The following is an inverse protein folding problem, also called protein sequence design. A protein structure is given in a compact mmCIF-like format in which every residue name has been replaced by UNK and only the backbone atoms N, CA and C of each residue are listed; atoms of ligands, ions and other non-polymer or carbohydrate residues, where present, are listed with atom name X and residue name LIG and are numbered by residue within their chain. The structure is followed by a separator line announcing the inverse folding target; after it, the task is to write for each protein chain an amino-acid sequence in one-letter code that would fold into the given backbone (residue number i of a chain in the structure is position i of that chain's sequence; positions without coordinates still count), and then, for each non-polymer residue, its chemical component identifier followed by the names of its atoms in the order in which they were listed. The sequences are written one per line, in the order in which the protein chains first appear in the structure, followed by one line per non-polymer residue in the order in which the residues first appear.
data_IF_511536241734
#
_entry.id   IF_511536241734
#
_cell.length_a   1.000
_cell.length_b   1.000
_cell.length_c   1.000
_cell.angle_alpha   90.00
_cell.angle_beta   90.00
_cell.angle_gamma   90.00
#
_symmetry.space_group_name_H-M   'P 1'
#
loop_
_entity.id
_entity.type
_entity.pdbx_description
1 polymer ?
#
# COMPACT_ATOMS: atom_id res chain seq x y z
N UNK A 1 -34.53 10.94 2.67
CA UNK A 1 -33.31 9.43 2.31
C UNK A 1 -32.19 9.84 3.80
N UNK A 2 -31.66 8.61 4.31
CA UNK A 2 -31.41 8.43 5.33
C UNK A 2 -29.46 8.56 4.75
N UNK A 3 -28.64 9.36 4.90
CA UNK A 3 -27.70 8.60 4.82
C UNK A 3 -26.82 7.38 4.76
N UNK A 4 -26.31 7.09 3.97
CA UNK A 4 -25.43 6.01 3.88
C UNK A 4 -24.21 6.19 5.16
N UNK A 5 -23.93 4.55 5.43
CA UNK A 5 -23.13 4.10 7.05
C UNK A 5 -21.83 5.18 7.05
N UNK A 6 -21.12 4.88 5.45
CA UNK A 6 -20.04 5.65 5.42
C UNK A 6 -19.82 7.01 5.54
N UNK A 7 -20.96 7.85 4.76
CA UNK A 7 -21.05 9.34 5.17
C UNK A 7 -21.71 9.51 6.53
N UNK A 8 -21.67 9.18 7.51
CA UNK A 8 -22.23 9.61 8.78
C UNK A 8 -21.45 8.69 9.92
N UNK A 9 -20.38 7.90 9.88
CA UNK A 9 -20.01 6.92 11.33
C UNK A 9 -18.59 7.28 11.29
N UNK A 10 -17.78 7.46 12.65
CA UNK A 10 -16.50 7.05 12.49
C UNK A 10 -16.15 6.09 12.81
N UNK A 11 -14.73 6.01 11.80
CA UNK A 11 -13.65 5.08 11.85
C UNK A 11 -12.87 5.59 12.97
N UNK A 12 -12.36 3.64 13.63
CA UNK A 12 -11.27 4.00 14.80
C UNK A 12 -10.56 2.90 13.37
N UNK A 13 -9.13 3.77 13.04
CA UNK A 13 -7.83 2.89 12.94
C UNK A 13 -7.33 2.38 13.72
N UNK A 14 -6.59 1.19 13.49
CA UNK A 14 -5.95 0.03 14.16
C UNK A 14 -4.88 -0.04 13.38
N UNK A 15 -3.42 0.04 14.60
CA UNK A 15 -2.47 -0.54 13.77
C UNK A 15 -2.36 -2.24 14.79
N UNK A 16 -2.58 -2.90 14.45
CA UNK A 16 -2.37 -4.31 14.85
C UNK A 16 -1.06 -4.99 15.60
N UNK A 17 -0.28 -4.32 15.30
CA UNK A 17 1.38 -4.74 16.02
C UNK A 17 1.24 -4.18 17.09
N UNK A 18 0.70 -2.75 17.70
CA UNK A 18 0.82 -2.27 18.45
C UNK A 18 -0.97 -2.00 19.21
N UNK A 19 -1.86 -2.97 19.32
CA UNK A 19 -2.86 -2.56 19.57
C UNK A 19 -3.00 -3.51 20.90
N UNK A 20 -2.93 -5.01 20.79
CA UNK A 20 -3.12 -6.34 21.57
C UNK A 20 -2.81 -7.10 21.12
N UNK A 21 -1.71 -7.58 22.48
CA UNK A 21 -1.00 -8.98 22.43
C UNK A 21 -2.04 -9.72 22.90
N UNK A 22 -2.34 -11.11 22.39
CA UNK A 22 -2.96 -12.08 23.36
C UNK A 22 -1.67 -13.84 23.58
N UNK A 23 -0.81 -13.63 23.14
CA UNK A 23 0.12 -14.77 23.16
C UNK A 23 1.92 -14.60 23.76
N UNK A 24 1.55 -13.25 24.31
CA UNK A 24 2.70 -12.85 25.33
C UNK A 24 4.25 -12.76 24.16
N UNK A 25 4.18 -12.37 23.05
CA UNK A 25 5.41 -12.07 21.92
C UNK A 25 5.91 -11.09 22.15
N UNK A 26 4.90 -9.95 22.71
CA UNK A 26 5.19 -8.60 22.35
C UNK A 26 4.97 -7.47 20.93
N UNK A 27 3.65 -8.71 20.67
CA UNK A 27 3.03 -8.02 19.09
C UNK A 27 1.44 -8.21 19.29
N UNK A 28 1.00 -7.28 18.70
CA UNK A 28 -0.45 -7.28 18.90
C UNK A 28 -1.04 -8.33 17.62
N UNK A 29 -1.98 -8.86 17.85
CA UNK A 29 -2.44 -10.01 17.01
C UNK A 29 -4.25 -10.25 16.84
N UNK A 30 -4.59 -10.64 16.10
CA UNK A 30 -6.69 -10.82 15.87
C UNK A 30 -6.78 -11.46 17.16
N UNK A 31 -6.05 -12.26 18.08
CA UNK A 31 -7.09 -12.86 19.38
C UNK A 31 -7.04 -11.58 20.24
N UNK A 32 -6.07 -10.82 19.90
CA UNK A 32 -6.08 -9.82 21.46
C UNK A 32 -7.16 -8.59 20.81
N UNK A 33 -7.12 -8.66 19.45
CA UNK A 33 -8.42 -7.60 19.03
C UNK A 33 -9.86 -8.04 19.05
N UNK A 34 -9.86 -9.35 19.11
CA UNK A 34 -11.17 -10.29 19.25
C UNK A 34 -11.75 -9.63 20.87
N UNK A 35 -10.26 -9.72 21.87
CA UNK A 35 -10.93 -9.52 23.10
C UNK A 35 -11.40 -8.19 23.45
N UNK A 36 -10.94 -7.17 22.72
CA UNK A 36 -10.89 -5.98 22.75
C UNK A 36 -12.28 -5.65 21.92
N UNK A 37 -12.64 -6.19 21.37
CA UNK A 37 -13.89 -5.62 20.72
C UNK A 37 -15.00 -5.29 21.24
N UNK A 38 -15.69 -5.24 22.30
CA UNK A 38 -16.26 -4.56 23.62
C UNK A 38 -16.03 -3.19 23.53
N UNK A 39 -14.62 -2.60 23.77
CA UNK A 39 -13.94 -1.33 23.83
C UNK A 39 -14.96 -0.55 22.85
N UNK A 40 -14.67 -1.23 21.19
CA UNK A 40 -15.36 -0.06 20.43
C UNK A 40 -16.73 0.47 20.27
N UNK A 41 -17.71 -0.94 20.59
CA UNK A 41 -19.46 -0.46 21.19
C UNK A 41 -19.38 0.54 22.23
N UNK A 42 -18.42 0.53 23.19
CA UNK A 42 -18.25 1.02 24.37
C UNK A 42 -17.91 3.15 23.62
N UNK A 43 -17.14 2.57 23.00
CA UNK A 43 -16.66 3.89 22.04
C UNK A 43 -17.78 4.18 20.99
N UNK A 44 -18.93 3.46 20.94
CA UNK A 44 -19.61 4.13 19.88
C UNK A 44 -19.13 3.81 18.61
N UNK A 45 -18.23 3.33 18.40
CA UNK A 45 -17.23 3.27 16.92
C UNK A 45 -18.08 2.38 16.08
N UNK A 46 -18.53 1.96 14.81
CA UNK A 46 -19.37 1.41 14.18
C UNK A 46 -18.82 0.64 12.91
N UNK A 47 -17.23 1.27 12.78
CA UNK A 47 -16.36 1.15 11.56
C UNK A 47 -14.91 1.25 12.31
N UNK A 48 -14.26 -0.49 12.09
CA UNK A 48 -12.85 -0.25 12.10
C UNK A 48 -11.92 0.05 11.19
N UNK A 49 -10.90 0.22 10.86
CA UNK A 49 -10.09 -0.14 9.98
C UNK A 49 -8.86 -0.40 10.59
N UNK A 50 -8.25 -1.54 9.18
CA UNK A 50 -7.23 -2.41 9.60
C UNK A 50 -5.98 -1.86 9.16
N UNK A 51 -4.57 -1.19 9.57
CA UNK A 51 -3.22 -0.96 8.71
C UNK A 51 -3.23 -2.77 8.27
N UNK A 52 -2.28 -2.77 7.16
CA UNK A 52 -1.67 -4.03 6.50
C UNK A 52 -1.57 -5.10 7.60
N UNK A 53 -2.03 -6.38 7.54
CA UNK A 53 -2.25 -7.49 8.31
C UNK A 53 -1.32 -9.00 7.54
N UNK A 54 -0.92 -8.58 6.18
CA UNK A 54 -1.05 -9.42 5.03
C UNK A 54 0.86 -9.97 5.33
N UNK A 55 0.76 -11.38 5.10
CA UNK A 55 2.78 -11.68 4.94
C UNK A 55 3.13 -10.38 4.31
N UNK A 56 4.12 -10.17 4.83
CA UNK A 56 5.49 -9.18 4.41
C UNK A 56 6.74 -9.55 4.76
N UNK A 57 7.40 -8.21 4.07
CA UNK A 57 9.08 -8.44 4.25
C UNK A 57 9.28 -7.43 5.69
N UNK A 58 7.87 -6.82 6.55
CA UNK A 58 8.59 -5.97 7.61
C UNK A 58 9.52 -4.82 7.13
N UNK A 59 9.65 -4.28 6.08
CA UNK A 59 10.61 -2.99 5.58
C UNK A 59 9.83 -1.54 5.68
N UNK A 60 8.57 -1.96 5.70
CA UNK A 60 7.43 -1.04 5.32
C UNK A 60 6.49 -1.09 6.54
N UNK A 61 6.39 -1.89 7.33
CA UNK A 61 5.66 -2.00 8.83
C UNK A 61 4.20 -2.59 8.60
N UNK A 62 4.08 -3.73 7.19
CA UNK A 62 3.03 -4.32 6.41
C UNK A 62 2.76 -3.95 5.13
N UNK A 63 3.23 -2.57 4.82
CA UNK A 63 3.11 -2.11 3.41
C UNK A 63 3.79 -2.91 2.26
N UNK A 64 4.94 -3.61 2.39
CA UNK A 64 5.66 -4.26 1.47
C UNK A 64 5.25 -6.08 1.30
N UNK A 65 4.38 -5.80 0.63
CA UNK A 65 3.30 -7.19 1.04
C UNK A 65 4.29 -8.48 -0.10
N UNK A 66 4.55 -9.56 0.40
CA UNK A 66 4.60 -10.34 0.20
C UNK A 66 3.47 -11.71 -0.71
N UNK A 67 2.17 -11.53 -0.04
CA UNK A 67 0.94 -12.63 -0.35
C UNK A 67 0.09 -11.51 0.17
N UNK A 68 -1.16 -11.15 -0.80
CA UNK A 68 -2.02 -10.29 -1.50
C UNK A 68 -3.02 -11.22 -0.38
N UNK A 69 -2.88 -12.19 0.05
CA UNK A 69 -4.75 -13.78 0.08
C UNK A 69 -4.33 -14.24 1.83
N UNK A 70 -3.22 -13.60 1.93
CA UNK A 70 -3.08 -14.32 3.33
C UNK A 70 -2.79 -13.29 4.92
N UNK A 71 -3.03 -14.12 5.89
CA UNK A 71 -2.50 -13.61 7.02
C UNK A 71 -0.97 -13.49 7.56
N UNK A 72 -0.62 -12.25 7.79
CA UNK A 72 0.53 -12.81 8.12
C UNK A 72 0.58 -13.65 9.58
N UNK A 73 1.65 -14.96 9.51
CA UNK A 73 1.90 -15.89 11.02
C UNK A 73 2.14 -14.67 12.16
N UNK A 74 2.81 -13.73 12.07
CA UNK A 74 2.54 -12.87 13.66
C UNK A 74 1.47 -12.74 14.00
N UNK A 75 0.33 -12.09 13.29
CA UNK A 75 -0.78 -11.77 13.83
C UNK A 75 -1.88 -13.23 13.79
N UNK A 76 -1.09 -14.17 13.52
CA UNK A 76 -2.46 -15.28 13.70
C UNK A 76 -2.38 -15.70 12.09
N UNK A 77 -4.09 -16.65 11.89
CA UNK A 77 -4.13 -17.01 10.41
C UNK A 77 -5.35 -16.91 10.42
N UNK A 78 -5.89 -17.45 8.83
CA UNK A 78 -6.65 -17.24 8.20
C UNK A 78 -8.13 -17.17 9.12
N UNK A 79 -7.66 -18.51 10.08
CA UNK A 79 -9.21 -19.08 10.59
C UNK A 79 -9.01 -17.76 11.80
N UNK A 80 -8.16 -17.22 12.33
CA UNK A 80 -8.08 -15.84 13.66
C UNK A 80 -8.76 -15.05 12.75
N UNK A 81 -8.75 -14.79 11.75
CA UNK A 81 -9.19 -13.66 10.43
C UNK A 81 -10.91 -13.68 10.82
N UNK A 82 -11.01 -15.26 10.55
CA UNK A 82 -12.55 -15.51 9.94
C UNK A 82 -13.07 -15.42 11.14
N UNK A 83 -13.08 -15.59 12.59
CA UNK A 83 -13.43 -15.28 13.55
C UNK A 83 -13.46 -14.46 13.92
N UNK A 84 -12.59 -13.42 13.89
CA UNK A 84 -12.61 -11.51 14.53
C UNK A 84 -13.28 -11.66 13.31
N UNK A 85 -13.82 -11.87 12.00
CA UNK A 85 -14.66 -11.36 11.16
C UNK A 85 -16.49 -11.45 11.83
N UNK A 86 -16.37 -12.96 12.54
CA UNK A 86 -17.89 -13.55 13.00
C UNK A 86 -17.98 -12.27 14.38
N UNK A 87 -17.38 -12.39 15.45
CA UNK A 87 -17.58 -11.40 16.48
C UNK A 87 -17.45 -9.82 16.01
N UNK A 88 -16.97 -9.17 15.07
CA UNK A 88 -17.17 -7.87 14.78
C UNK A 88 -18.78 -7.82 13.98
N UNK A 89 -19.56 -8.67 13.38
CA UNK A 89 -20.79 -8.82 12.83
C UNK A 89 -21.68 -9.23 13.92
N UNK A 90 -21.10 -9.86 14.68
CA UNK A 90 -22.03 -9.85 16.03
C UNK A 90 -22.26 -8.76 16.92
N UNK A 91 -21.42 -7.24 16.88
CA UNK A 91 -21.63 -6.59 17.44
C UNK A 91 -22.00 -5.23 16.09
N UNK A 92 -22.24 -5.34 15.34
CA UNK A 92 -22.55 -4.42 14.56
C UNK A 92 -21.06 -3.74 13.94
N UNK A 93 -20.42 -3.66 13.90
CA UNK A 93 -19.13 -3.64 13.19
C UNK A 93 -18.53 -3.46 12.18
N UNK A 94 -18.34 -2.48 11.51
CA UNK A 94 -18.18 -3.22 9.90
C UNK A 94 -16.74 -2.52 10.03
N UNK A 95 -16.04 -3.47 8.98
CA UNK A 95 -14.29 -4.09 8.97
C UNK A 95 -13.89 -3.36 7.34
N UNK A 96 -12.91 -2.14 7.45
CA UNK A 96 -12.38 -2.19 6.47
C UNK A 96 -10.91 -2.16 6.62
N UNK A 97 -10.31 -2.72 5.74
CA UNK A 97 -8.46 -2.84 5.59
C UNK A 97 -7.98 -2.47 4.58
N UNK A 98 -7.03 -1.95 4.77
CA UNK A 98 -5.90 -1.65 4.09
C UNK A 98 -5.45 -2.32 2.72
N UNK A 99 -5.93 -1.20 1.58
CA UNK A 99 -5.55 -2.11 0.42
C UNK A 99 -4.30 -1.19 -0.13
N UNK A 100 -2.99 -2.23 -0.22
CA UNK A 100 -1.39 -1.70 -0.88
C UNK A 100 -1.62 -1.81 -2.02
N UNK A 101 -2.31 -0.65 -3.09
CA UNK A 101 -2.63 -1.46 -4.45
C UNK A 101 -1.14 -0.77 -5.21
N UNK A 102 -0.50 0.08 -5.31
CA UNK A 102 0.71 0.55 -5.72
C UNK A 102 1.66 -0.05 -6.14
N UNK A 103 1.90 -1.09 -5.18
CA UNK A 103 3.46 -1.50 -4.64
C UNK A 103 3.29 -2.90 -4.48
N UNK A 104 4.54 -4.31 -4.53
CA UNK A 104 4.57 -5.20 -3.64
C UNK A 104 6.03 -5.09 -3.06
N UNK A 105 6.33 -6.12 -2.11
CA UNK A 105 7.57 -6.42 -1.97
C UNK A 105 8.19 -6.63 -3.12
N UNK A 106 9.57 -6.60 -3.15
CA UNK A 106 10.48 -7.44 -3.45
C UNK A 106 10.65 -8.58 -3.40
N UNK A 107 10.16 -9.28 -2.49
CA UNK A 107 10.17 -10.66 -2.39
C UNK A 107 8.67 -11.44 -2.69
N UNK A 108 7.88 -10.67 -3.21
CA UNK A 108 6.66 -10.83 -4.04
C UNK A 108 6.90 -11.84 -4.83
N UNK A 109 6.41 -13.17 -4.94
CA UNK A 109 6.59 -13.82 -5.90
C UNK A 109 6.66 -13.23 -7.53
N UNK A 110 5.88 -12.71 -7.87
CA UNK A 110 5.45 -12.02 -9.10
C UNK A 110 6.79 -10.60 -9.18
N UNK A 111 7.18 -9.98 -8.42
CA UNK A 111 8.31 -9.37 -8.68
C UNK A 111 9.83 -10.35 -8.64
N UNK A 112 9.68 -11.67 -8.27
CA UNK A 112 10.92 -12.51 -8.44
C UNK A 112 10.91 -13.18 -9.85
N UNK A 113 9.59 -13.65 -10.15
CA UNK A 113 8.60 -14.01 -11.84
C UNK A 113 9.39 -13.17 -13.11
N UNK A 114 9.12 -11.47 -12.39
CA UNK A 114 9.53 -10.24 -13.27
C UNK A 114 10.88 -10.18 -13.40
N UNK A 115 11.72 -10.47 -12.58
CA UNK A 115 13.27 -10.18 -13.03
C UNK A 115 13.34 -11.16 -13.79
N UNK A 116 13.36 -12.35 -13.83
CA UNK A 116 13.63 -14.07 -14.83
C UNK A 116 12.57 -13.84 -15.73
N UNK A 117 11.93 -12.71 -16.14
CA UNK A 117 11.15 -12.33 -17.60
C UNK A 117 10.03 -13.66 -17.87
N UNK A 118 9.13 -14.47 -16.72
CA UNK A 118 8.80 -15.44 -16.52
C UNK A 118 7.68 -14.75 -17.15
N UNK A 119 6.47 -15.21 -18.06
CA UNK A 119 5.49 -15.19 -18.79
C UNK A 119 4.34 -15.64 -17.98
N UNK A 120 2.84 -15.10 -16.86
CA UNK A 120 2.72 -13.63 -17.84
C UNK A 120 3.20 -12.14 -16.77
N UNK A 121 4.75 -12.76 -15.91
CA UNK A 121 5.12 -11.74 -15.28
C UNK A 121 6.15 -10.45 -15.35
N UNK A 122 6.51 -10.83 -16.79
CA UNK A 122 7.36 -9.77 -17.43
C UNK A 122 7.25 -8.59 -17.07
N UNK A 123 5.76 -8.01 -17.08
CA UNK A 123 5.71 -6.38 -17.58
C UNK A 123 4.76 -6.29 -16.46
N UNK A 124 4.72 -7.14 -15.08
CA UNK A 124 3.72 -6.35 -14.05
C UNK A 124 4.32 -5.68 -13.32
N UNK A 125 6.35 -5.03 -13.30
CA UNK A 125 6.57 -4.42 -12.92
C UNK A 125 6.87 -2.88 -13.88
N UNK A 126 7.40 -1.87 -13.37
CA UNK A 126 7.78 -0.79 -14.59
C UNK A 126 9.47 -0.81 -14.95
N UNK A 127 9.72 -1.64 -16.04
CA UNK A 127 11.61 -2.46 -16.04
C UNK A 127 11.84 -0.80 -16.66
N UNK A 128 12.89 -0.42 -17.19
CA UNK A 128 13.12 0.36 -17.80
C UNK A 128 14.94 0.51 -18.15
N UNK A 129 15.67 0.11 -19.60
CA UNK A 129 16.95 0.24 -19.78
C UNK A 129 17.64 1.50 -19.31
N UNK A 130 19.27 1.06 -18.53
CA UNK A 130 19.79 2.33 -18.35
C UNK A 130 20.11 3.18 -19.51
N UNK A 131 20.00 4.53 -19.47
CA UNK A 131 20.57 5.54 -20.47
C UNK A 131 21.68 4.80 -21.24
N UNK A 132 21.50 5.69 -22.63
CA UNK A 132 22.36 4.66 -23.62
C UNK A 132 23.84 5.51 -23.23
N UNK A 133 23.71 6.57 -22.75
CA UNK A 133 25.51 7.20 -22.92
C UNK A 133 26.05 6.79 -21.27
N UNK A 134 25.61 5.40 -20.04
CA UNK A 134 25.69 4.66 -18.90
C UNK A 134 26.60 3.51 -19.92
N UNK A 135 28.03 3.08 -18.54
CA UNK A 135 28.19 1.86 -18.56
C UNK A 135 27.73 0.50 -18.30
N UNK A 136 27.72 -0.71 -18.42
CA UNK A 136 27.20 -1.50 -17.45
C UNK A 136 28.27 -1.68 -16.40
N UNK A 137 28.93 -1.07 -15.62
CA UNK A 137 29.86 -0.18 -14.69
C UNK A 137 29.16 0.42 -13.64
N UNK A 138 28.67 1.30 -14.12
CA UNK A 138 27.53 2.52 -14.01
C UNK A 138 26.64 2.91 -14.81
N UNK A 139 25.22 2.58 -14.51
CA UNK A 139 24.50 2.18 -14.77
C UNK A 139 23.82 3.94 -14.39
N UNK A 140 23.09 4.64 -15.25
CA UNK A 140 22.46 6.02 -15.12
C UNK A 140 20.85 5.65 -15.19
N UNK A 141 20.13 6.17 -13.98
CA UNK A 141 18.54 5.71 -14.04
C UNK A 141 18.15 6.63 -15.31
N UNK A 142 16.93 6.08 -15.33
CA UNK A 142 16.34 6.86 -16.87
C UNK A 142 15.73 8.74 -16.45
N UNK A 143 15.14 8.94 -15.59
CA UNK A 143 15.33 10.50 -15.12
C UNK A 143 15.71 10.63 -14.02
N UNK A 144 15.70 12.01 -13.06
CA UNK A 144 15.80 12.90 -12.21
C UNK A 144 14.68 12.26 -11.01
N UNK A 145 13.42 10.95 -11.35
CA UNK A 145 12.10 11.15 -10.07
C UNK A 145 13.00 10.92 -8.79
N UNK A 146 12.28 11.04 -7.78
CA UNK A 146 12.76 10.90 -6.54
C UNK A 146 12.13 10.16 -5.70
N UNK A 147 12.17 9.10 -5.04
CA UNK A 147 11.46 8.04 -4.29
C UNK A 147 10.92 9.29 -2.69
N UNK A 148 9.72 9.37 -2.66
CA UNK A 148 9.13 10.06 -1.33
C UNK A 148 10.21 9.47 -0.30
N UNK A 149 10.81 8.74 0.08
CA UNK A 149 11.59 8.08 1.04
C UNK A 149 13.32 8.75 1.50
N UNK A 150 13.31 9.70 -0.14
CA UNK A 150 14.74 10.16 -0.57
C UNK A 150 15.72 9.05 -1.45
N UNK A 151 16.28 9.91 -2.29
CA UNK A 151 17.17 8.98 -3.30
C UNK A 151 16.49 8.85 -4.39
N UNK A 152 17.13 8.40 -5.40
CA UNK A 152 16.14 8.12 -7.04
C UNK A 152 15.34 7.03 -6.72
N UNK A 153 14.20 7.17 -7.75
CA UNK A 153 13.00 6.03 -7.51
C UNK A 153 13.52 5.38 -8.52
N UNK A 154 14.59 4.66 -8.53
CA UNK A 154 14.87 3.67 -9.50
C UNK A 154 15.94 3.01 -9.14
N UNK A 155 16.46 2.34 -9.03
CA UNK A 155 17.16 0.90 -8.70
C UNK A 155 17.46 0.05 -9.88
N UNK A 156 18.63 -0.22 -9.59
CA UNK A 156 19.65 -1.19 -10.78
C UNK A 156 19.27 -2.60 -10.35
N UNK A 157 19.04 -3.70 -10.96
CA UNK A 157 18.71 -4.87 -11.09
C UNK A 157 19.51 -5.56 -11.50
N UNK A 158 20.51 -6.11 -11.11
CA UNK A 158 21.66 -7.33 -11.61
C UNK A 158 21.75 -7.94 -12.65
N UNK A 159 20.56 -8.94 -12.27
CA UNK A 159 19.93 -10.08 -13.32
C UNK A 159 19.84 -9.39 -14.30
N UNK A 160 18.29 -8.68 -14.19
CA UNK A 160 17.82 -8.16 -15.37
C UNK A 160 18.33 -7.39 -15.89
N UNK A 161 19.72 -6.12 -15.80
CA UNK A 161 20.24 -5.56 -16.24
C UNK A 161 19.09 -4.52 -16.62
N UNK A 162 18.13 -3.76 -16.06
CA UNK A 162 17.82 -2.90 -16.18
C UNK A 162 16.69 -2.27 -14.56
N UNK A 163 16.76 -0.67 -14.47
CA UNK A 163 16.00 -0.45 -13.66
C UNK A 163 14.43 -0.67 -13.43
N UNK A 164 14.46 -1.18 -12.06
CA UNK A 164 12.82 -1.37 -11.73
C UNK A 164 12.70 0.39 -11.04
N UNK A 165 11.25 0.78 -11.28
CA UNK A 165 11.06 1.91 -10.55
C UNK A 165 10.20 1.62 -9.21
N UNK A 166 10.47 2.48 -8.19
CA UNK A 166 9.35 2.55 -6.60
C UNK A 166 9.44 3.90 -6.12
N UNK A 167 8.06 4.35 -5.98
CA UNK A 167 8.30 5.42 -5.45
C UNK A 167 8.14 5.49 -4.38
N UNK A 168 7.97 4.37 -3.23
CA UNK A 168 8.64 4.18 -1.79
C UNK A 168 10.33 3.60 -1.60
N UNK A 169 10.24 2.57 -0.81
CA UNK A 169 11.54 1.93 -0.70
C UNK A 169 12.24 0.76 -2.05
N UNK A 170 13.11 1.09 -2.07
CA UNK A 170 13.79 -0.42 -3.15
C UNK A 170 13.28 -1.35 -3.16
N UNK A 171 12.76 -1.98 -1.83
CA UNK A 171 11.85 -3.14 -1.96
C UNK A 171 10.38 -3.08 -1.92
N UNK A 172 10.31 -2.10 -2.37
CA UNK A 172 8.58 -1.73 -2.71
C UNK A 172 8.59 -0.99 -4.46
N UNK A 173 9.01 -2.29 -5.19
CA UNK A 173 8.71 -2.18 -6.70
C UNK A 173 7.15 -2.16 -6.68
N UNK A 174 6.93 -0.80 -7.56
CA UNK A 174 5.58 -0.55 -7.73
C UNK A 174 4.90 -1.45 -9.39
N UNK A 175 3.79 -1.63 -9.42
CA UNK A 175 3.42 -2.40 -10.06
C UNK A 175 2.55 -1.68 -11.36
N UNK A 176 2.94 -2.26 -12.41
CA UNK A 176 3.11 -1.58 -13.78
C UNK A 176 1.20 -1.51 -13.65
N UNK A 177 0.42 -0.65 -13.33
CA UNK A 177 -0.97 -0.79 -13.38
C UNK A 177 -1.30 -0.57 -15.23
N UNK A 178 -0.38 -0.11 -16.02
CA UNK A 178 -1.41 -0.42 -17.83
C UNK A 178 -1.11 -1.66 -18.18
N UNK A 179 -0.73 -2.63 -17.56
CA UNK A 179 -0.30 -3.73 -18.09
C UNK A 179 -2.28 -4.30 -17.71
N UNK A 180 -2.65 -4.83 -18.52
CA UNK A 180 -4.19 -5.22 -18.04
C UNK A 180 -4.31 -6.61 -17.04
N UNK A 181 -3.14 -7.55 -16.99
CA UNK A 181 -2.99 -8.35 -16.21
C UNK A 181 -2.80 -8.18 -14.63
N UNK A 182 -2.13 -7.06 -14.62
CA UNK A 182 -1.93 -6.23 -13.41
C UNK A 182 -3.10 -6.20 -12.51
N UNK A 183 -3.85 -5.34 -13.74
CA UNK A 183 -5.22 -4.65 -13.01
C UNK A 183 -6.32 -5.87 -12.47
N UNK A 184 -5.92 -7.22 -13.39
CA UNK A 184 -7.08 -8.02 -13.23
C UNK A 184 -6.72 -9.16 -12.01
N UNK A 185 -5.28 -9.28 -11.37
CA UNK A 185 -4.97 -9.66 -10.19
C UNK A 185 -5.34 -8.57 -9.46
N UNK A 186 -5.01 -8.09 -9.08
CA UNK A 186 -5.84 -6.76 -8.23
C UNK A 186 -7.23 -6.90 -7.94
N UNK A 187 -7.98 -6.88 -8.81
CA UNK A 187 -9.60 -7.13 -8.81
C UNK A 187 -9.44 -8.48 -8.37
N UNK A 188 -8.80 -9.43 -8.50
CA UNK A 188 -9.00 -10.76 -7.52
C UNK A 188 -8.45 -10.51 -6.12
N UNK A 189 -7.70 -9.73 -5.93
CA UNK A 189 -7.26 -9.44 -4.44
C UNK A 189 -8.90 -8.81 -3.43
N UNK A 190 -8.83 -7.35 -4.51
CA UNK A 190 -10.28 -7.54 -3.88
C UNK A 190 -11.54 -8.43 -3.73
N UNK A 191 -11.70 -8.69 -4.82
CA UNK A 191 -12.87 -10.11 -4.47
C UNK A 191 -11.92 -10.86 -3.66
N UNK A 192 -11.26 -11.47 -3.21
CA UNK A 192 -10.86 -12.10 -2.27
C UNK A 192 -11.48 -11.65 -1.24
N UNK A 193 -10.96 -10.37 -0.40
CA UNK A 193 -11.42 -10.29 0.82
C UNK A 193 -12.42 -9.91 1.00
N UNK A 194 -13.54 -8.91 -0.03
CA UNK A 194 -15.12 -9.12 -0.14
C UNK A 194 -15.88 -10.72 -0.12
N UNK A 195 -15.03 -11.62 -0.67
CA UNK A 195 -15.67 -13.27 -0.49
C UNK A 195 -15.82 -13.48 0.84
N UNK A 196 -14.60 -12.46 1.73
CA UNK A 196 -14.51 -12.88 3.29
C UNK A 196 -15.57 -12.19 4.28
N UNK A 197 -16.22 -11.10 3.88
CA UNK A 197 -17.03 -10.74 4.31
C UNK A 197 -16.40 -8.86 4.70
N UNK A 198 -15.29 -8.67 4.25
CA UNK A 198 -15.03 -7.49 4.59
C UNK A 198 -15.71 -6.06 3.72
N UNK A 199 -16.41 -5.26 4.32
CA UNK A 199 -17.15 -4.27 4.22
C UNK A 199 -16.58 -2.90 3.43
N UNK A 200 -15.14 -2.93 3.13
CA UNK A 200 -14.60 -1.65 2.33
C UNK A 200 -12.90 -1.79 2.63
N UNK A 201 -12.62 -0.74 1.66
CA UNK A 201 -11.22 -0.97 1.29
C UNK A 201 -10.55 0.94 1.70
N UNK A 202 -9.57 0.64 2.35
CA UNK A 202 -8.73 2.07 2.16
C UNK A 202 -7.94 1.88 1.36
N UNK A 203 -7.22 2.65 0.41
CA UNK A 203 -6.97 2.35 -0.62
C UNK A 203 -5.30 3.26 -0.71
N UNK A 204 -3.95 2.33 -0.21
CA UNK A 204 -2.94 3.32 0.47
C UNK A 204 -2.50 3.71 -1.42
N UNK A 205 -1.67 4.95 -1.40
CA UNK A 205 -1.16 5.46 -2.12
C UNK A 205 -1.45 5.84 -3.46
N UNK A 206 -3.14 6.14 -3.78
CA UNK A 206 -3.89 5.83 -4.91
C UNK A 206 -3.35 6.82 -5.78
N UNK A 207 -2.72 8.30 -5.45
CA UNK A 207 -2.20 9.25 -6.17
C UNK A 207 -1.04 8.46 -6.70
N UNK A 208 -0.43 7.69 -6.74
CA UNK A 208 1.02 7.06 -7.65
C UNK A 208 0.85 5.73 -8.19
N UNK A 209 -0.76 5.40 -8.48
CA UNK A 209 -0.93 4.08 -8.97
C UNK A 209 -0.56 4.61 -11.24
N UNK A 210 -0.43 5.48 -10.96
CA UNK A 210 0.03 5.78 -12.25
C UNK A 210 0.87 6.75 -12.80
N UNK A 211 2.07 6.59 -13.57
CA UNK A 211 3.09 7.89 -13.99
C UNK A 211 3.11 7.86 -15.22
N UNK A 212 3.98 9.43 -15.49
CA UNK A 212 3.68 9.38 -17.10
C UNK A 212 4.82 8.86 -18.17
N UNK A 213 4.14 7.83 -18.97
CA UNK A 213 4.89 6.88 -19.77
C UNK A 213 6.02 8.18 -20.95
N UNK A 214 5.92 8.65 -21.07
CA UNK A 214 7.49 9.96 -21.30
C UNK A 214 8.18 9.41 -20.41
N UNK A 215 8.33 9.29 -19.08
CA UNK A 215 9.40 9.49 -18.51
C UNK A 215 10.09 10.33 -18.46
N UNK A 216 9.48 11.83 -18.34
CA UNK A 216 10.58 12.90 -18.74
C UNK A 216 11.30 13.58 -17.22
N UNK A 217 11.93 14.37 -17.44
CA UNK A 217 12.54 14.85 -15.98
C UNK A 217 11.60 15.62 -15.32
N UNK A 218 11.67 15.57 -14.00
CA UNK A 218 10.43 17.23 -13.49
C UNK A 218 11.63 17.90 -12.99
N UNK A 219 10.73 19.17 -13.15
CA UNK A 219 10.94 20.11 -13.12
C UNK A 219 11.81 20.29 -11.64
N UNK A 220 13.19 21.28 -11.73
CA UNK A 220 13.88 21.25 -10.58
C UNK A 220 13.58 22.49 -10.09
N UNK A 221 13.12 22.28 -8.20
CA UNK A 221 12.09 23.25 -7.57
C UNK A 221 13.52 24.26 -7.57
N UNK A 222 13.05 26.09 -7.44
CA UNK A 222 14.03 27.24 -7.82
C UNK A 222 14.85 27.11 -6.11
N UNK A 223 15.93 27.16 -6.41
CA UNK A 223 16.45 27.36 -5.50
C UNK A 223 16.03 29.20 -4.39
N UNK A 224 15.25 28.75 -3.30
CA UNK A 224 14.78 30.37 -2.24
C UNK A 224 15.93 30.28 -1.04
N UNK A 225 16.43 31.58 -1.20
CA UNK A 225 17.31 31.71 -0.30
C UNK A 225 17.02 30.74 1.23
N UNK A 226 15.87 30.16 1.57
CA UNK A 226 15.68 29.33 2.73
C UNK A 226 16.06 27.41 2.79
N UNK A 227 16.65 27.56 1.75
CA UNK A 227 17.52 26.48 1.75
C UNK A 227 19.02 26.48 1.78
N UNK A 228 19.39 27.01 1.75
CA UNK A 228 21.34 27.86 2.11
C UNK A 228 21.24 27.08 3.56
N UNK A 229 20.83 27.64 4.47
CA UNK A 229 20.98 27.79 5.94
C UNK A 229 21.23 26.54 6.71
N UNK A 230 21.18 25.08 5.83
CA UNK A 230 21.55 24.12 6.77
C UNK A 230 20.59 23.25 7.55
N UNK A 231 19.62 23.90 7.86
CA UNK A 231 18.10 23.74 8.42
C UNK A 231 17.22 23.17 7.45
N UNK A 232 17.18 21.90 7.70
CA UNK A 232 16.04 21.50 7.41
C UNK A 232 14.62 22.11 7.54
N UNK A 233 14.10 22.61 6.56
CA UNK A 233 12.81 23.28 6.27
C UNK A 233 12.08 22.35 7.30
N UNK A 234 11.57 23.39 8.41
CA UNK A 234 10.28 22.71 9.20
C UNK A 234 9.24 22.06 8.10
N UNK A 235 9.06 20.69 8.30
CA UNK A 235 7.97 19.93 7.96
C UNK A 235 7.13 21.19 6.98
N UNK A 236 7.18 21.31 5.65
CA UNK A 236 6.30 22.27 5.44
C UNK A 236 5.17 21.98 6.03
N UNK A 237 4.10 22.97 6.41
CA UNK A 237 2.91 23.38 7.67
C UNK A 237 2.63 22.75 6.50
N UNK A 238 1.22 21.63 6.66
CA UNK A 238 0.36 21.00 5.88
C UNK A 238 -0.96 22.27 6.08
N UNK A 239 -0.61 23.42 5.38
CA UNK A 239 -1.83 24.15 5.75
C UNK A 239 -2.71 23.45 4.58
N UNK A 240 -4.26 22.88 5.05
CA UNK A 240 -5.22 22.86 4.74
C UNK A 240 -5.23 22.25 2.84
N UNK A 241 -5.06 20.64 3.14
CA UNK A 241 -5.55 19.60 2.10
C UNK A 241 -6.60 19.10 3.12
N UNK A 242 -7.62 19.90 3.54
CA UNK A 242 -8.77 18.89 4.47
C UNK A 242 -9.29 17.58 3.29
N UNK A 243 -9.02 16.43 4.08
CA UNK A 243 -8.99 15.37 3.13
C UNK A 243 -10.33 14.71 3.23
N UNK A 244 -11.12 15.58 3.07
CA UNK A 244 -12.63 15.77 2.64
C UNK A 244 -13.72 15.61 1.18
N UNK A 245 -12.86 15.65 0.10
CA UNK A 245 -13.39 15.78 -1.41
C UNK A 245 -12.60 14.71 -2.30
N UNK A 246 -11.99 13.14 -1.77
CA UNK A 246 -11.72 12.18 -2.37
C UNK A 246 -12.73 11.54 -2.62
N UNK A 247 -13.56 11.10 -2.08
CA UNK A 247 -14.72 10.14 -1.78
C UNK A 247 -15.60 10.09 -3.23
N UNK A 248 -15.81 11.19 -3.77
CA UNK A 248 -16.42 11.78 -4.86
C UNK A 248 -16.01 11.32 -6.13
N UNK A 249 -14.61 10.78 -6.47
CA UNK A 249 -13.80 10.43 -8.26
C UNK A 249 -14.36 8.98 -8.24
N UNK A 250 -14.27 8.06 -8.06
CA UNK A 250 -14.12 6.90 -7.90
C UNK A 250 -15.61 6.00 -8.33
N UNK A 251 -16.59 6.93 -7.48
CA UNK A 251 -17.90 6.42 -7.66
C UNK A 251 -18.52 6.78 -9.00
N UNK A 252 -18.08 7.03 -10.03
CA UNK A 252 -18.44 7.49 -11.32
C UNK A 252 -18.32 6.69 -12.36
N UNK A 253 -17.22 6.12 -12.12
CA UNK A 253 -17.15 4.97 -12.72
C UNK A 253 -17.16 3.39 -13.25
N UNK A 254 -18.28 3.20 -12.06
CA UNK A 254 -18.90 1.97 -12.07
C UNK A 254 -20.11 2.14 -12.29
N UNK A 255 -20.50 3.28 -13.11
CA UNK A 255 -22.15 3.24 -13.34
C UNK A 255 -22.19 3.53 -15.16
N UNK A 256 -21.29 2.70 -15.69
CA UNK A 256 -21.43 2.74 -16.99
C UNK A 256 -22.13 1.17 -17.85
#
# INVERSE_FOLDING_TARGET
MSLEWWKKSVIYHIYLPSFKDSNDDGIGDFQGLIHELRYFTELRVSNLMLSPFYPSSMKDNGYDITCFTDVDPVFGTMHDFHLFMLEAQERDLNIIIDFVANHTSDQHPWFIKSIDREEPFTDFYIWVDAKPESTEEEPAPPNNWLSVFGGSAWTWNEQRKQFYYHQFLPEQPDLNYRNPAVRSEMEKVLKFWLDKGVDGFRIDAASHIFEDERLLDEPRAKQTKANMCGLTPPARKLADSSSTDESTLYLQALQG
#
